data_IF_536436114844
#
_entry.id   IF_536436114844
#
_cell.length_a   1.000
_cell.length_b   1.000
_cell.length_c   1.000
_cell.angle_alpha   90.00
_cell.angle_beta   90.00
_cell.angle_gamma   90.00
#
_symmetry.space_group_name_H-M   'P 1'
#
loop_
_entity.id
_entity.type
_entity.pdbx_description
1 polymer ?
#
# COMPACT_ATOMS: atom_id res chain seq x y z
N UNK A 1 5.40 21.88 4.62
CA UNK A 1 5.50 21.37 3.40
C UNK A 1 6.65 20.47 3.04
N UNK A 2 6.52 18.87 3.63
CA UNK A 2 8.17 18.71 3.18
C UNK A 2 8.38 18.21 1.36
N UNK A 3 9.00 19.02 0.65
CA UNK A 3 9.41 18.86 -0.42
C UNK A 3 9.71 17.70 -1.07
N UNK A 4 8.46 16.31 -1.14
CA UNK A 4 9.13 15.41 -1.58
C UNK A 4 10.13 15.29 -3.00
N UNK A 5 10.94 14.57 -2.73
CA UNK A 5 12.20 14.69 -4.03
C UNK A 5 11.45 13.36 -4.86
N UNK A 6 10.91 13.50 -6.07
CA UNK A 6 11.01 12.23 -6.79
C UNK A 6 12.32 12.51 -7.70
N UNK A 7 12.49 10.95 -8.23
CA UNK A 7 13.68 10.65 -8.66
C UNK A 7 13.18 9.85 -9.84
N UNK A 8 13.89 10.13 -10.96
CA UNK A 8 13.63 9.05 -12.06
C UNK A 8 14.85 8.65 -12.34
N UNK A 9 15.06 6.90 -12.57
CA UNK A 9 16.14 6.22 -12.52
C UNK A 9 15.86 5.06 -13.87
N UNK A 10 17.07 4.99 -15.20
CA UNK A 10 16.43 3.62 -15.12
C UNK A 10 17.21 2.22 -14.68
N UNK A 11 16.39 1.58 -13.46
CA UNK A 11 16.62 0.83 -12.89
C UNK A 11 17.09 -0.48 -12.70
N UNK A 12 17.99 -1.08 -12.88
CA UNK A 12 18.32 -2.23 -13.23
C UNK A 12 17.52 -3.61 -12.68
N UNK A 13 17.29 -4.65 -13.12
CA UNK A 13 16.11 -5.60 -12.61
C UNK A 13 16.81 -6.76 -11.87
N UNK A 14 16.98 -6.58 -10.49
CA UNK A 14 17.98 -7.57 -9.94
C UNK A 14 17.36 -9.07 -9.77
N UNK A 15 15.91 -9.05 -9.89
CA UNK A 15 15.18 -10.29 -9.46
C UNK A 15 13.39 -9.93 -10.38
N UNK A 16 12.89 -11.08 -11.04
CA UNK A 16 11.52 -10.65 -11.20
C UNK A 16 11.07 -12.60 -11.42
N UNK A 17 10.30 -12.68 -10.59
CA UNK A 17 9.37 -13.83 -10.03
C UNK A 17 7.73 -14.06 -10.05
N UNK A 18 7.10 -14.62 -10.15
CA UNK A 18 5.41 -14.73 -10.12
C UNK A 18 5.52 -15.30 -8.80
N UNK A 19 4.87 -14.71 -7.91
CA UNK A 19 4.23 -15.10 -6.82
C UNK A 19 3.17 -15.92 -6.65
N UNK A 20 2.04 -15.88 -7.42
CA UNK A 20 0.86 -16.62 -7.17
C UNK A 20 0.30 -15.81 -9.05
N UNK A 21 -0.66 -16.89 -9.20
CA UNK A 21 -1.34 -16.86 -10.77
C UNK A 21 -1.72 -15.16 -10.85
N UNK A 22 -0.76 -14.45 -12.06
CA UNK A 22 -1.18 -12.95 -12.71
C UNK A 22 -0.84 -12.16 -11.39
N UNK A 23 0.21 -12.80 -10.42
CA UNK A 23 0.83 -11.57 -9.42
C UNK A 23 2.29 -12.35 -9.51
N UNK A 24 3.02 -10.48 -9.65
CA UNK A 24 4.56 -11.13 -10.11
C UNK A 24 5.21 -9.96 -9.02
N UNK A 25 6.55 -10.03 -8.52
CA UNK A 25 7.40 -9.32 -7.89
C UNK A 25 8.38 -8.81 -8.98
N UNK A 26 9.16 -7.57 -8.55
CA UNK A 26 10.04 -7.19 -9.24
C UNK A 26 11.20 -6.48 -7.97
N UNK A 27 12.59 -6.75 -8.13
CA UNK A 27 13.08 -6.30 -7.35
C UNK A 27 14.06 -5.29 -8.12
N UNK A 28 14.30 -4.14 -7.91
CA UNK A 28 15.15 -3.11 -8.89
C UNK A 28 16.88 -2.67 -7.95
N UNK A 29 17.37 -2.54 -8.29
CA UNK A 29 18.37 -1.42 -8.03
C UNK A 29 18.35 -0.25 -8.09
N UNK A 30 18.42 0.75 -7.32
CA UNK A 30 17.96 1.84 -6.93
C UNK A 30 19.33 2.81 -6.56
N UNK A 31 19.35 3.79 -6.82
CA UNK A 31 20.45 4.97 -6.25
C UNK A 31 19.57 5.73 -5.72
N UNK A 32 19.04 6.69 -6.03
CA UNK A 32 17.93 7.72 -4.83
C UNK A 32 16.82 7.25 -4.18
N UNK A 33 16.08 6.23 -4.73
CA UNK A 33 14.51 6.14 -4.66
C UNK A 33 14.31 5.53 -3.64
N UNK A 34 15.38 4.32 -3.17
CA UNK A 34 15.08 3.07 -2.54
C UNK A 34 15.17 4.50 -1.10
N UNK A 35 16.36 4.95 -0.74
CA UNK A 35 16.93 5.69 0.30
C UNK A 35 15.82 6.74 0.69
N UNK A 36 15.24 7.42 -0.29
CA UNK A 36 14.37 8.47 0.02
C UNK A 36 12.41 7.42 0.09
N UNK A 37 12.40 6.48 -0.11
CA UNK A 37 11.19 6.06 0.20
C UNK A 37 10.65 5.66 1.23
N UNK A 38 9.48 5.92 1.77
CA UNK A 38 8.68 5.70 3.29
C UNK A 38 7.46 4.51 3.02
N UNK A 39 6.93 3.95 3.68
CA UNK A 39 5.79 3.33 3.88
C UNK A 39 4.78 3.78 3.42
N UNK A 40 3.63 2.53 2.06
CA UNK A 40 2.67 3.81 1.51
C UNK A 40 3.10 4.47 0.88
N UNK A 41 4.11 4.90 0.02
CA UNK A 41 4.36 5.60 -0.85
C UNK A 41 4.64 4.81 -2.28
N UNK A 42 4.39 4.79 -3.38
CA UNK A 42 4.32 4.33 -4.97
C UNK A 42 5.40 4.68 -5.48
N UNK A 43 6.08 4.01 -6.68
CA UNK A 43 6.74 4.45 -7.81
C UNK A 43 5.78 4.60 -9.07
N UNK A 44 5.77 5.34 -10.39
CA UNK A 44 5.60 5.18 -11.60
C UNK A 44 6.55 4.36 -12.23
N UNK A 45 6.23 3.15 -12.95
CA UNK A 45 7.07 1.95 -13.87
C UNK A 45 6.64 2.66 -15.44
N UNK A 46 7.27 3.24 -16.24
CA UNK A 46 6.87 3.00 -17.66
C UNK A 46 7.91 2.08 -18.20
N UNK A 47 6.56 1.54 -19.18
CA UNK A 47 6.54 0.70 -20.50
C UNK A 47 7.73 0.99 -21.11
N UNK A 48 8.71 -0.09 -21.40
CA UNK A 48 9.81 0.32 -23.12
C UNK A 48 9.06 0.03 -24.48
N UNK A 49 7.32 0.00 -24.29
CA UNK A 49 6.87 0.07 -25.03
C UNK A 49 6.47 1.49 -25.69
N UNK A 50 6.75 2.29 -26.49
CA UNK A 50 6.34 3.72 -26.68
C UNK A 50 5.09 4.17 -27.17
N UNK A 51 4.26 3.35 -27.32
CA UNK A 51 3.09 3.22 -27.69
C UNK A 51 2.20 3.56 -26.19
N UNK A 52 2.78 3.22 -25.47
CA UNK A 52 1.98 3.17 -23.57
C UNK A 52 2.57 4.42 -22.81
N UNK A 53 2.26 5.50 -22.95
CA UNK A 53 2.87 6.90 -22.70
C UNK A 53 2.86 6.81 -21.02
N UNK A 54 1.27 6.28 -20.65
CA UNK A 54 1.14 6.71 -19.54
C UNK A 54 1.62 5.48 -18.59
N UNK A 55 2.77 5.80 -17.22
CA UNK A 55 3.30 4.97 -16.30
C UNK A 55 1.99 3.77 -15.67
N UNK A 56 2.61 3.05 -14.89
CA UNK A 56 2.04 2.19 -13.98
C UNK A 56 1.97 2.42 -12.82
N UNK A 57 1.18 3.26 -11.62
CA UNK A 57 1.18 3.91 -10.32
C UNK A 57 1.30 2.02 -9.57
N UNK A 58 3.18 1.66 -8.90
CA UNK A 58 2.75 0.48 -8.21
C UNK A 58 3.68 0.36 -6.65
N UNK A 59 2.42 -0.05 -5.88
CA UNK A 59 2.83 0.56 -4.38
C UNK A 59 4.02 0.01 -3.95
N UNK A 60 5.62 0.85 -3.32
CA UNK A 60 6.19 -0.12 -3.03
C UNK A 60 5.95 -1.24 -1.66
N UNK A 61 6.38 -2.56 -1.96
CA UNK A 61 6.07 -3.50 -1.11
C UNK A 61 7.36 -3.17 -0.15
N UNK A 62 8.56 -3.57 -0.64
CA UNK A 62 9.97 -3.57 0.52
C UNK A 62 11.36 -2.72 0.12
N UNK A 63 11.52 -2.16 0.56
CA UNK A 63 13.51 -1.62 0.95
C UNK A 63 14.21 -2.18 1.36
N UNK A 64 14.88 -2.64 0.85
CA UNK A 64 16.24 -3.02 1.44
C UNK A 64 17.66 -2.78 0.91
N UNK A 65 17.97 -1.92 1.92
CA UNK A 65 19.07 -0.93 1.43
C UNK A 65 18.84 -0.01 -0.01
N UNK A 66 19.74 -0.17 -0.81
CA UNK A 66 19.69 0.41 -2.20
C UNK A 66 18.45 -0.39 -3.23
N UNK A 67 17.87 -1.50 -3.08
CA UNK A 67 17.14 -2.21 -3.74
C UNK A 67 15.46 -2.17 -2.86
N UNK A 68 14.72 -2.24 -3.98
CA UNK A 68 13.47 -1.79 -3.90
C UNK A 68 12.33 -2.63 -4.70
N UNK A 69 11.45 -3.39 -3.99
CA UNK A 69 10.39 -4.70 -4.33
C UNK A 69 8.86 -3.93 -4.87
N UNK A 70 8.70 -4.42 -5.62
CA UNK A 70 7.70 -3.95 -5.97
C UNK A 70 6.76 -5.46 -6.37
N UNK A 71 5.40 -5.28 -5.75
CA UNK A 71 4.67 -6.84 -6.29
C UNK A 71 3.19 -5.86 -7.16
N UNK A 72 3.15 -6.53 -7.83
CA UNK A 72 2.04 -6.02 -8.86
C UNK A 72 1.16 -7.12 -9.39
N UNK A 73 -0.37 -7.04 -9.66
CA UNK A 73 -1.27 -7.64 -10.45
C UNK A 73 -1.13 -7.66 -12.28
N UNK A 74 -1.21 -8.30 -12.88
CA UNK A 74 -1.22 -8.12 -14.63
C UNK A 74 -2.73 -7.67 -14.70
N UNK A 75 -2.99 -6.51 -14.77
CA UNK A 75 -4.33 -6.09 -14.92
C UNK A 75 -4.75 -5.06 -16.74
N UNK A 76 -3.41 -5.57 -17.28
CA UNK A 76 -3.19 -4.62 -18.61
C UNK A 76 -1.73 -5.03 -19.09
N UNK A 77 -1.85 -4.21 -20.64
CA UNK A 77 -0.36 -4.04 -21.00
C UNK A 77 0.67 -4.27 -20.78
N UNK A 78 0.84 -3.18 -19.82
CA UNK A 78 1.92 -2.53 -19.25
C UNK A 78 2.15 -3.28 -18.06
N UNK A 79 1.34 -4.06 -17.31
CA UNK A 79 1.32 -4.76 -16.32
C UNK A 79 1.88 -6.55 -16.88
N UNK A 80 1.53 -6.77 -17.77
CA UNK A 80 2.05 -7.70 -18.64
C UNK A 80 2.95 -7.85 -19.45
N UNK A 81 3.45 -6.77 -19.60
CA UNK A 81 5.09 -6.72 -20.25
C UNK A 81 5.73 -6.32 -19.06
N UNK A 82 5.73 -6.18 -17.95
CA UNK A 82 5.81 -6.20 -16.28
C UNK A 82 6.67 -7.67 -16.14
N UNK A 83 5.67 -8.31 -15.96
CA UNK A 83 5.51 -9.81 -16.22
C UNK A 83 6.36 -10.54 -16.90
N UNK A 84 6.87 -10.43 -18.01
CA UNK A 84 7.69 -11.19 -18.42
C UNK A 84 9.27 -10.63 -18.62
N UNK A 85 9.50 -9.39 -17.55
CA UNK A 85 10.75 -9.04 -18.16
C UNK A 85 11.80 -10.16 -16.79
N UNK A 86 12.75 -10.06 -17.03
CA UNK A 86 13.92 -10.76 -16.01
C UNK A 86 14.84 -10.18 -15.27
N UNK A 87 15.68 -10.89 -14.53
CA UNK A 87 16.22 -10.37 -14.04
C UNK A 87 18.08 -9.79 -15.12
N UNK A 88 18.49 -8.44 -15.06
CA UNK A 88 19.87 -7.62 -15.84
C UNK A 88 18.92 -7.06 -16.58
N UNK A 89 17.51 -7.21 -16.84
CA UNK A 89 16.86 -5.64 -18.05
C UNK A 89 16.72 -5.01 -17.21
N UNK A 90 16.08 -3.53 -18.00
CA UNK A 90 15.73 -2.00 -17.27
C UNK A 90 14.65 -1.64 -17.12
N UNK A 91 14.01 -1.55 -16.80
CA UNK A 91 12.88 -0.20 -16.84
C UNK A 91 13.08 1.33 -16.20
N UNK A 92 12.34 1.89 -16.77
CA UNK A 92 12.36 3.14 -16.12
C UNK A 92 11.34 3.68 -15.21
N UNK A 93 11.43 3.92 -13.58
CA UNK A 93 11.26 4.25 -12.56
C UNK A 93 11.23 5.75 -12.17
N UNK A 94 10.16 6.13 -11.64
CA UNK A 94 10.36 7.24 -10.86
C UNK A 94 9.38 7.38 -9.69
N UNK A 95 10.26 8.04 -8.71
CA UNK A 95 9.83 7.81 -7.16
C UNK A 95 10.87 8.33 -6.19
N UNK A 96 10.73 8.30 -5.23
CA UNK A 96 8.88 7.77 -4.32
C UNK A 96 8.23 8.90 -4.75
N UNK A 97 6.73 8.22 -4.45
CA UNK A 97 5.85 9.30 -5.19
C UNK A 97 4.69 9.36 -4.06
N UNK A 98 3.99 10.33 -3.99
CA UNK A 98 2.88 10.54 -2.94
C UNK A 98 3.43 10.52 -1.33
N UNK A 99 2.11 10.66 -0.14
CA UNK A 99 2.25 10.87 0.88
C UNK A 99 2.37 9.91 1.74
N UNK A 100 3.35 8.92 1.97
CA UNK A 100 3.19 7.67 2.54
C UNK A 100 2.99 7.86 3.99
N UNK A 101 2.88 6.73 5.10
CA UNK A 101 2.49 6.89 6.82
C UNK A 101 3.39 8.04 7.30
N UNK A 102 3.05 8.64 7.82
CA UNK A 102 4.05 9.91 9.04
C UNK A 102 3.90 8.91 10.10
N UNK A 103 4.16 7.61 10.64
CA UNK A 103 4.34 7.19 11.65
C UNK A 103 4.51 8.32 13.15
N UNK A 104 5.62 8.63 12.87
CA UNK A 104 5.87 9.96 14.11
C UNK A 104 4.78 10.91 14.13
N UNK A 105 3.94 11.53 13.14
CA UNK A 105 2.91 12.74 13.32
C UNK A 105 1.10 11.51 13.54
N UNK A 106 1.10 10.41 13.24
CA UNK A 106 0.12 9.29 13.25
C UNK A 106 0.08 9.26 15.11
N UNK A 107 1.55 8.47 15.39
CA UNK A 107 1.85 8.66 17.17
C UNK A 107 1.36 9.97 17.94
N UNK A 108 1.93 11.17 17.44
CA UNK A 108 1.60 11.97 18.28
C UNK A 108 0.54 12.51 18.57
N UNK A 109 -0.61 11.71 17.42
CA UNK A 109 -1.42 12.52 17.17
C UNK A 109 -2.78 11.56 18.33
N UNK A 110 -2.61 10.30 18.53
CA UNK A 110 -3.06 9.44 18.88
C UNK A 110 -2.84 9.58 20.59
N UNK A 111 -1.78 9.98 21.11
CA UNK A 111 -0.73 10.34 22.19
C UNK A 111 -1.45 11.40 22.68
N UNK A 112 -1.67 12.08 21.89
CA UNK A 112 -2.71 13.79 22.75
C UNK A 112 -3.97 13.44 22.44
N UNK A 113 -4.47 12.79 22.15
CA UNK A 113 -5.70 11.87 22.25
C UNK A 113 -6.04 11.41 23.84
N UNK A 114 -4.76 11.00 24.33
CA UNK A 114 -4.68 9.86 25.63
C UNK A 114 -4.38 8.38 25.42
N UNK A 115 -4.44 8.04 24.11
CA UNK A 115 -4.88 6.77 23.79
C UNK A 115 -3.32 6.34 23.69
N UNK A 116 -2.92 4.64 23.69
CA UNK A 116 -1.68 4.05 23.54
C UNK A 116 -1.36 3.80 22.19
N UNK A 117 -0.35 3.26 21.70
CA UNK A 117 -0.41 3.40 20.11
C UNK A 117 0.77 2.09 20.53
N UNK A 118 0.77 0.78 21.31
CA UNK A 118 1.33 -0.01 21.58
C UNK A 118 0.93 -1.43 20.29
N UNK A 119 -0.39 -1.79 20.04
CA UNK A 119 -0.76 -2.44 19.09
C UNK A 119 -1.27 -2.26 17.55
N UNK A 120 -0.76 -2.44 16.67
CA UNK A 120 -1.67 -1.80 15.12
C UNK A 120 -2.29 -3.38 14.60
N UNK A 121 -3.24 -3.24 13.48
CA UNK A 121 -4.13 -4.29 12.84
C UNK A 121 -3.22 -3.41 11.47
N UNK A 122 -2.90 -4.15 10.99
CA UNK A 122 -2.47 -3.53 9.13
C UNK A 122 -3.55 -4.83 8.41
N UNK A 123 -4.45 -4.14 7.95
CA UNK A 123 -5.15 -4.94 6.47
C UNK A 123 -4.60 -5.05 5.30
N UNK A 124 -4.46 -5.74 4.42
CA UNK A 124 -4.50 -6.12 3.02
C UNK A 124 -5.19 -6.99 2.28
N UNK A 125 -5.62 -6.55 1.69
CA UNK A 125 -6.46 -7.22 0.59
C UNK A 125 -6.11 -7.55 -0.87
N UNK A 126 -5.52 -8.77 -1.22
CA UNK A 126 -5.75 -8.99 -2.96
C UNK A 126 -4.12 -8.87 -3.25
N UNK A 127 -4.41 -7.01 -3.89
CA UNK A 127 -3.12 -6.44 -4.47
C UNK A 127 -2.73 -4.85 -3.04
N UNK A 128 -3.39 -4.88 -2.52
CA UNK A 128 -3.70 -4.31 -1.09
C UNK A 128 -2.35 -4.78 -0.12
N UNK A 129 -2.01 -6.05 -0.02
CA UNK A 129 -1.63 -6.28 0.67
C UNK A 129 0.26 -6.34 0.98
N UNK A 130 1.07 -6.31 -0.27
CA UNK A 130 2.14 -6.08 -0.70
C UNK A 130 2.83 -4.45 -0.23
N UNK A 131 1.91 -3.45 -0.59
CA UNK A 131 2.28 -2.24 0.75
C UNK A 131 2.46 -2.07 1.93
N UNK A 132 1.86 -3.29 3.06
CA UNK A 132 0.99 -3.11 4.41
C UNK A 132 2.54 -4.28 4.64
N UNK A 133 3.49 -4.67 4.11
CA UNK A 133 5.20 -4.91 4.29
C UNK A 133 5.91 -4.02 4.83
N UNK A 134 6.43 -3.09 3.88
CA UNK A 134 6.72 -2.34 4.54
C UNK A 134 6.47 -1.63 5.49
N UNK A 135 5.05 -1.07 5.56
CA UNK A 135 4.32 -0.35 6.87
C UNK A 135 4.74 -1.92 8.16
N UNK A 136 4.45 -3.04 7.71
CA UNK A 136 4.81 -3.56 9.10
C UNK A 136 6.25 -3.59 9.74
N UNK A 137 6.99 -3.64 9.11
CA UNK A 137 8.61 -3.17 9.24
C UNK A 137 9.16 -1.94 9.41
N UNK A 138 8.52 -0.70 9.14
CA UNK A 138 9.10 0.50 10.11
C UNK A 138 8.02 0.38 11.40
N UNK A 139 6.91 -0.37 11.39
CA UNK A 139 5.75 0.39 13.10
C UNK A 139 6.83 -0.77 14.09
N UNK A 140 7.29 0.39 15.20
CA UNK A 140 8.01 0.02 16.51
C UNK A 140 6.51 -0.40 17.69
N UNK A 141 5.93 -1.28 17.28
CA UNK A 141 4.75 -1.74 17.84
C UNK A 141 4.42 -3.17 17.32
N UNK A 142 3.63 -4.34 18.33
CA UNK A 142 3.32 -4.90 18.07
C UNK A 142 2.26 -5.07 16.77
N UNK A 143 2.49 -6.04 15.70
CA UNK A 143 1.49 -5.99 14.68
C UNK A 143 0.70 -6.69 14.70
N UNK A 144 -0.97 -6.82 13.98
CA UNK A 144 -1.51 -7.92 13.87
C UNK A 144 -1.57 -7.97 12.22
N UNK A 145 -0.84 -8.08 11.78
CA UNK A 145 -1.28 -8.35 10.25
C UNK A 145 -2.71 -9.30 10.16
N UNK A 146 -3.43 -8.95 8.74
CA UNK A 146 -5.08 -9.67 8.59
C UNK A 146 -4.82 -9.52 7.39
N UNK A 147 -4.38 -9.97 6.56
CA UNK A 147 -4.60 -10.71 4.69
C UNK A 147 -5.35 -11.36 4.35
N UNK A 148 -6.36 -10.75 2.88
CA UNK A 148 -7.08 -11.28 2.86
C UNK A 148 -6.92 -11.77 1.16
N UNK A 149 -7.39 -13.23 0.71
CA UNK A 149 -7.14 -13.15 -0.24
C UNK A 149 -8.18 -14.24 -0.70
N UNK A 150 -8.68 -14.33 -1.95
CA UNK A 150 -9.79 -15.54 -2.58
C UNK A 150 -9.53 -17.25 -2.26
N UNK A 151 -8.36 -17.27 -2.52
CA UNK A 151 -8.33 -19.03 -2.17
C UNK A 151 -6.58 -19.22 -1.51
N UNK A 152 -6.19 -20.07 -1.54
CA UNK A 152 -4.41 -20.40 -1.15
C UNK A 152 -3.38 -20.15 -1.28
N UNK A 153 -4.02 -19.08 -2.48
CA UNK A 153 -2.29 -18.47 -3.30
C UNK A 153 -2.40 -17.28 -2.18
N UNK A 154 -2.04 -17.28 -0.89
CA UNK A 154 -1.37 -16.29 0.31
C UNK A 154 0.42 -15.66 0.31
N UNK A 155 0.81 -15.39 -0.89
CA UNK A 155 1.49 -14.75 -1.41
C UNK A 155 2.39 -13.38 -0.23
N UNK A 156 3.70 -13.54 0.21
CA UNK A 156 4.28 -12.44 1.14
C UNK A 156 3.65 -12.88 2.57
N UNK A 157 2.88 -14.32 2.74
CA UNK A 157 2.77 -14.58 3.99
C UNK A 157 4.19 -14.88 4.85
N UNK A 158 4.75 -15.44 4.46
CA UNK A 158 6.14 -15.84 4.67
C UNK A 158 7.36 -14.87 5.11
N UNK A 159 6.88 -13.40 4.28
CA UNK A 159 7.56 -12.33 4.10
C UNK A 159 7.03 -11.61 5.89
N UNK A 160 5.99 -11.54 5.78
CA UNK A 160 5.42 -10.71 7.40
C UNK A 160 5.39 -11.74 8.40
N UNK A 161 5.53 -12.94 8.56
CA UNK A 161 5.65 -13.64 9.12
C UNK A 161 7.45 -13.44 9.78
N UNK A 162 8.59 -13.50 9.16
CA UNK A 162 10.18 -12.46 9.29
C UNK A 162 9.59 -11.44 9.94
N UNK A 163 8.66 -10.83 10.03
CA UNK A 163 8.65 -9.53 10.69
C UNK A 163 8.52 -9.52 12.21
N UNK A 164 9.97 -9.31 12.83
CA UNK A 164 9.70 -9.04 14.44
C UNK A 164 8.58 -8.26 15.13
N UNK A 165 8.25 -9.02 15.89
CA UNK A 165 6.93 -8.67 16.69
C UNK A 165 5.22 -8.65 15.62
N UNK A 166 5.36 -9.59 15.02
CA UNK A 166 4.27 -9.66 14.15
C UNK A 166 3.72 -10.68 14.51
N UNK A 167 1.80 -10.75 14.36
CA UNK A 167 1.18 -11.97 14.07
C UNK A 167 0.71 -11.70 12.85
N UNK A 168 0.04 -13.26 12.01
CA UNK A 168 -0.01 -13.35 11.24
C UNK A 168 -1.04 -14.29 10.80
N UNK A 169 -2.86 -13.09 10.37
CA UNK A 169 -3.87 -13.83 10.22
C UNK A 169 -4.08 -13.81 8.88
N UNK A 170 -4.58 -14.92 8.37
CA UNK A 170 -5.40 -15.06 6.69
C UNK A 170 -6.82 -14.93 6.84
N UNK A 171 -7.37 -14.43 5.74
CA UNK A 171 -9.10 -14.94 5.60
C UNK A 171 -8.37 -15.53 4.38
N UNK A 172 -9.41 -16.24 3.58
CA UNK A 172 -9.94 -16.67 2.07
C UNK A 172 -11.34 -16.57 2.21
N UNK A 173 -11.94 -16.25 1.23
CA UNK A 173 -13.06 -16.36 0.85
C UNK A 173 -13.58 -17.66 0.63
N UNK A 174 -12.90 -18.32 0.19
CA UNK A 174 -13.14 -20.04 -0.30
C UNK A 174 -12.66 -21.05 1.02
N UNK A 175 -12.40 -20.80 1.89
CA UNK A 175 -12.10 -21.49 3.50
C UNK A 175 -10.82 -22.12 3.36
N UNK A 176 -10.31 -22.14 1.83
CA UNK A 176 -8.59 -23.32 1.79
C UNK A 176 -7.67 -22.64 2.63
N UNK A 177 -7.82 -21.46 3.45
CA UNK A 177 -6.54 -21.09 4.29
C UNK A 177 -6.96 -20.37 5.22
N UNK A 178 -7.04 -20.19 6.48
CA UNK A 178 -7.28 -19.47 7.66
C UNK A 178 -8.73 -19.76 7.97
N UNK A 179 -9.16 -18.26 7.80
CA UNK A 179 -10.31 -17.67 8.56
C UNK A 179 -11.04 -17.99 7.18
N UNK A 180 -12.40 -18.72 6.98
CA UNK A 180 -13.11 -18.43 5.46
C UNK A 180 -14.13 -17.02 6.06
N UNK A 181 -13.94 -16.29 5.00
CA UNK A 181 -14.72 -15.25 4.82
C UNK A 181 -13.88 -14.19 4.49
N UNK A 182 -14.12 -12.64 5.18
CA UNK A 182 -13.14 -11.61 4.72
C UNK A 182 -12.08 -11.30 6.10
N UNK A 183 -11.50 -10.06 6.03
CA UNK A 183 -10.63 -9.61 6.79
C UNK A 183 -11.16 -9.40 8.38
N UNK A 184 -12.44 -9.13 8.44
CA UNK A 184 -12.85 -8.53 9.50
C UNK A 184 -13.54 -10.09 10.54
N UNK A 185 -13.81 -11.00 9.72
CA UNK A 185 -14.48 -12.47 9.68
C UNK A 185 -13.18 -12.75 10.49
N UNK A 186 -11.99 -12.49 10.14
CA UNK A 186 -10.74 -13.33 11.00
C UNK A 186 -10.35 -12.39 12.14
N UNK A 187 -10.76 -11.38 12.40
CA UNK A 187 -10.40 -10.06 13.21
C UNK A 187 -11.18 -10.75 14.78
N UNK A 188 -12.51 -11.21 14.03
CA UNK A 188 -14.06 -11.85 14.99
C UNK A 188 -13.66 -12.85 15.58
N UNK A 189 -13.24 -13.93 14.70
CA UNK A 189 -12.96 -15.36 14.78
C UNK A 189 -11.60 -15.41 16.24
N UNK A 190 -10.35 -14.68 15.64
CA UNK A 190 -9.77 -14.84 16.37
C UNK A 190 -9.23 -13.48 17.41
N UNK A 191 -10.36 -12.82 17.57
CA UNK A 191 -10.75 -11.64 18.52
C UNK A 191 -9.11 -10.73 18.53
N UNK A 192 -8.66 -10.27 17.41
CA UNK A 192 -7.61 -9.45 17.54
C UNK A 192 -7.74 -7.75 18.19
N UNK A 193 -7.21 -7.78 18.82
CA UNK A 193 -7.23 -6.36 19.50
C UNK A 193 -6.25 -5.11 18.68
N UNK A 194 -6.69 -3.71 18.61
CA UNK A 194 -5.72 -2.86 18.27
C UNK A 194 -6.48 -1.70 18.87
N UNK A 195 -4.97 -0.89 19.17
CA UNK A 195 -4.89 1.11 19.03
C UNK A 195 -5.12 1.87 17.61
N UNK A 196 -4.43 1.38 16.79
CA UNK A 196 -5.10 1.59 15.44
C UNK A 196 -4.58 0.65 14.40
N UNK A 197 -5.83 1.42 13.31
CA UNK A 197 -5.73 0.25 12.29
C UNK A 197 -5.13 0.84 10.88
N UNK A 198 -4.52 0.33 10.50
CA UNK A 198 -3.93 0.61 9.06
C UNK A 198 -4.43 -0.42 7.46
N UNK A 199 -4.98 -0.13 6.87
CA UNK A 199 -5.68 -0.90 5.27
C UNK A 199 -5.18 -0.05 4.15
N UNK A 200 -4.93 -1.38 3.17
CA UNK A 200 -4.88 -0.98 1.97
C UNK A 200 -5.54 -2.38 1.13
N UNK A 201 -6.19 -1.94 0.26
CA UNK A 201 -6.77 -2.95 -0.42
C UNK A 201 -8.87 -2.74 -1.55
N UNK A 202 -9.53 -3.42 -1.42
CA UNK A 202 -10.40 -3.08 -2.34
C UNK A 202 -11.15 -2.43 -1.75
N UNK A 203 -12.05 -1.21 -2.89
CA UNK A 203 -13.13 -0.04 -1.83
C UNK A 203 -14.02 -0.98 -0.76
N UNK A 204 -14.81 -2.05 -1.20
CA UNK A 204 -15.56 -2.48 -0.16
C UNK A 204 -15.31 -3.27 0.95
N UNK A 205 -14.06 -3.12 0.79
CA UNK A 205 -13.43 -3.66 2.22
C UNK A 205 -12.81 -2.78 3.20
N UNK A 206 -12.28 -1.39 2.24
CA UNK A 206 -11.87 -0.35 2.90
C UNK A 206 -13.32 0.15 3.75
N UNK A 207 -14.30 0.06 2.96
CA UNK A 207 -15.23 0.75 3.43
C UNK A 207 -16.10 -0.07 4.93
N UNK A 208 -15.50 -1.61 4.52
CA UNK A 208 -16.35 -2.37 6.34
C UNK A 208 -15.38 -2.34 6.97
N UNK A 209 -13.91 -1.59 6.97
CA UNK A 209 -12.77 -1.28 7.54
C UNK A 209 -12.99 -0.33 8.74
N UNK A 210 -13.61 1.18 7.43
CA UNK A 210 -13.76 2.23 7.92
C UNK A 210 -14.87 1.99 9.06
N UNK A 211 -16.23 1.56 8.58
CA UNK A 211 -17.80 1.44 9.78
C UNK A 211 -17.18 1.11 10.94
N UNK A 212 -16.29 -0.90 10.74
CA UNK A 212 -15.54 -1.13 12.06
C UNK A 212 -14.73 -0.29 12.93
N UNK A 213 -13.76 0.77 12.39
CA UNK A 213 -12.68 1.19 13.00
C UNK A 213 -13.93 2.55 13.60
N UNK A 214 -14.98 3.10 13.21
CA UNK A 214 -15.58 3.90 13.61
C UNK A 214 -16.69 3.79 14.82
N UNK A 215 -16.92 2.65 14.51
CA UNK A 215 -18.34 1.78 15.27
C UNK A 215 -17.11 1.52 16.50
N UNK A 216 -15.86 1.00 16.82
CA UNK A 216 -14.88 1.08 17.64
C UNK A 216 -14.37 2.04 18.37
N UNK A 217 -14.37 2.95 17.47
CA UNK A 217 -13.71 4.44 17.78
C UNK A 217 -11.85 3.99 17.85
N UNK A 218 -11.24 3.54 16.92
CA UNK A 218 -10.11 3.08 16.78
C UNK A 218 -9.31 4.28 15.38
N UNK A 219 -8.51 4.69 15.71
CA UNK A 219 -7.83 5.63 15.01
C UNK A 219 -7.48 5.10 13.42
N UNK A 220 -7.83 4.93 12.07
CA UNK A 220 -7.81 4.27 11.03
C UNK A 220 -7.22 5.26 9.89
N UNK A 221 -6.77 4.59 9.19
CA UNK A 221 -5.28 5.10 7.69
C UNK A 221 -5.62 4.43 7.11
N UNK A 222 -5.85 4.32 5.94
CA UNK A 222 -6.27 3.72 4.42
C UNK A 222 -5.64 4.48 3.05
N UNK A 223 -4.86 3.54 2.49
CA UNK A 223 -4.09 3.69 1.31
C UNK A 223 -4.99 3.35 -0.15
N UNK A 224 -5.16 4.51 -0.41
CA UNK A 224 -6.09 4.68 -1.41
C UNK A 224 -5.56 3.72 -3.00
N UNK A 225 -6.01 3.41 -3.80
CA UNK A 225 -5.85 3.22 -5.42
C UNK A 225 -6.78 3.95 -6.28
N UNK A 226 -6.17 4.82 -6.60
CA UNK A 226 -6.96 5.38 -8.30
C UNK A 226 -6.17 5.46 -9.30
N UNK A 227 -7.06 5.44 -10.51
CA UNK A 227 -5.71 5.40 -12.14
C UNK A 227 -5.43 6.83 -11.92
N UNK A 228 -4.14 6.87 -12.07
CA UNK A 228 -3.03 7.99 -12.35
C UNK A 228 -2.75 8.36 -13.70
N UNK A 229 -2.35 9.43 -14.42
CA UNK A 229 -2.17 9.84 -15.62
C UNK A 229 -0.09 10.52 -15.49
N UNK A 230 -0.08 11.34 -14.27
CA UNK A 230 1.12 12.53 -13.62
C UNK A 230 1.89 11.66 -12.36
N UNK A 231 1.21 11.18 -11.75
CA UNK A 231 1.50 11.07 -10.65
C UNK A 231 1.94 11.80 -9.66
N UNK A 232 1.91 13.03 -10.05
CA UNK A 232 2.49 14.17 -9.08
C UNK A 232 1.18 15.42 -9.10
N UNK A 233 0.20 14.70 -9.19
CA UNK A 233 -0.67 16.46 -8.59
C UNK A 233 -0.76 16.93 -9.59
N UNK A 234 -0.49 16.89 -10.83
CA UNK A 234 -0.58 18.37 -12.00
C UNK A 234 -1.96 17.80 -13.14
N UNK A 235 -2.00 16.57 -12.92
CA UNK A 235 -3.32 16.31 -14.12
C UNK A 235 -4.84 15.77 -13.23
N UNK A 236 -5.10 15.96 -12.09
CA UNK A 236 -6.42 15.43 -11.46
C UNK A 236 -6.98 14.17 -11.69
N UNK A 237 -6.32 13.63 -12.54
CA UNK A 237 -7.03 11.91 -13.10
C UNK A 237 -7.07 11.30 -11.44
N UNK A 238 -6.49 11.46 -10.34
CA UNK A 238 -6.51 10.47 -9.33
C UNK A 238 -7.03 10.94 -8.26
N UNK A 239 -8.26 12.28 -8.16
CA UNK A 239 -9.02 12.39 -7.34
C UNK A 239 -9.74 11.66 -6.41
N UNK A 240 -9.99 11.45 -5.33
CA UNK A 240 -10.70 10.96 -4.65
C UNK A 240 -11.67 12.15 -4.03
N UNK A 241 -13.01 11.47 -3.48
CA UNK A 241 -14.12 12.37 -2.67
C UNK A 241 -13.23 12.41 -1.44
N UNK A 242 -13.04 14.11 -0.73
CA UNK A 242 -12.94 14.09 0.44
C UNK A 242 -14.14 14.55 1.69
N UNK A 243 -14.28 14.56 2.63
CA UNK A 243 -15.12 15.87 3.56
C UNK A 243 -14.90 17.22 3.61
N UNK A 244 -13.59 17.44 3.38
CA UNK A 244 -13.00 18.52 3.63
C UNK A 244 -13.06 19.42 2.22
N UNK A 245 -13.38 20.74 2.11
CA UNK A 245 -13.33 21.57 0.77
C UNK A 245 -11.83 21.22 0.85
N UNK A 246 -10.76 21.34 -0.83
CA UNK A 246 -9.25 21.50 -0.84
C UNK A 246 -9.32 23.15 -1.17
N UNK A 247 -8.74 24.03 -0.31
CA UNK A 247 -8.41 25.35 -0.46
C UNK A 247 -7.75 25.72 -2.19
N UNK A 248 -7.07 24.73 -2.44
CA UNK A 248 -6.82 25.14 -3.74
C UNK A 248 -7.88 24.76 -4.75
N UNK A 249 -8.55 24.10 -4.92
CA UNK A 249 -9.77 23.45 -6.19
C UNK A 249 -10.75 23.95 -5.80
N UNK A 250 -11.02 24.41 -4.50
CA UNK A 250 -12.40 24.71 -3.67
C UNK A 250 -13.70 23.72 -4.04
N UNK A 251 -13.16 22.67 -3.94
CA UNK A 251 -14.19 21.36 -4.39
C UNK A 251 -13.87 20.32 -2.84
N UNK A 252 -14.71 19.59 -2.71
CA UNK A 252 -14.23 18.06 -1.68
C UNK A 252 -13.78 17.07 -2.33
N UNK A 253 -12.52 17.60 -2.65
CA UNK A 253 -11.45 16.24 -3.65
C UNK A 253 -9.64 16.22 -2.71
N UNK A 254 -9.39 15.16 -2.80
CA UNK A 254 -7.91 15.07 -2.98
C UNK A 254 -7.39 14.36 -4.22
N UNK A 255 -6.00 14.56 -4.10
CA UNK A 255 -5.44 13.65 -5.65
C UNK A 255 -4.28 12.90 -4.84
N UNK A 256 -4.82 11.50 -4.81
CA UNK A 256 -4.45 10.27 -4.20
C UNK A 256 -2.77 10.29 -4.68
N UNK A 257 -2.60 10.45 -5.90
CA UNK A 257 -0.72 10.81 -6.26
C UNK A 257 0.06 11.68 -5.35
N UNK A 258 -0.76 13.05 -4.40
CA UNK A 258 -0.31 14.37 -3.69
C UNK A 258 -0.79 14.47 -2.28
N UNK A 259 -1.61 14.63 -2.14
CA UNK A 259 -2.34 14.67 -1.04
C UNK A 259 -2.32 13.46 -0.09
N UNK A 260 -2.90 11.87 -1.01
CA UNK A 260 -2.70 10.88 -0.59
C UNK A 260 -0.99 9.85 -1.25
N UNK A 261 -0.91 8.66 -0.92
CA UNK A 261 -2.68 7.70 -1.01
C UNK A 261 -2.88 7.33 0.43
N UNK A 262 -1.97 7.79 1.81
CA UNK A 262 -2.43 7.15 2.96
C UNK A 262 -3.54 8.29 3.25
N UNK A 263 -4.59 8.12 3.77
CA UNK A 263 -5.61 9.18 4.42
C UNK A 263 -6.26 9.22 5.73
N UNK A 264 -6.60 9.84 6.72
CA UNK A 264 -7.06 9.08 8.08
C UNK A 264 -8.54 8.90 7.43
N UNK A 265 -9.25 7.78 7.85
CA UNK A 265 -10.31 7.52 7.25
C UNK A 265 -12.01 8.82 7.28
N UNK A 266 -11.43 9.53 8.40
CA UNK A 266 -12.60 10.82 8.31
C UNK A 266 -12.43 11.47 7.41
N UNK A 267 -11.21 11.56 6.89
CA UNK A 267 -11.03 12.88 5.70
C UNK A 267 -11.71 12.48 3.98
N UNK A 268 -11.59 11.20 4.06
CA UNK A 268 -12.25 10.80 2.87
C UNK A 268 -13.58 10.01 2.45
N UNK A 269 -14.41 9.89 1.36
CA UNK A 269 -15.23 9.35 1.28
C UNK A 269 -14.94 8.33 0.65
N UNK A 270 -15.35 6.90 0.93
CA UNK A 270 -15.58 5.60 0.50
C UNK A 270 -16.33 5.16 -0.57
#
# INVERSE_FOLDING_TARGET
>A
MEIIMAYRENAKILKADCLADGVYEIWFETKDIAKAAKAGQFISVYSNDGSRMLPRPISICKVENNNLRIVFRVAGKGTEEFSKMKAGEYLDIQGPLGNGYNLGKIAAEIKAEGRSFDKAILFGGGIGVPPMLELARRLDCHKNVVVGYRNSQTFLKEDFEAVADTDVYIATEDGSVGTKGNVLDAVKQEKVEADVIFACGPTPMLRAIKAYALENDIPCYVSLEEKMACGIGACLACVCKSTEIDDHSQVKNKRVCKEGPVFNVKEVEL
#
